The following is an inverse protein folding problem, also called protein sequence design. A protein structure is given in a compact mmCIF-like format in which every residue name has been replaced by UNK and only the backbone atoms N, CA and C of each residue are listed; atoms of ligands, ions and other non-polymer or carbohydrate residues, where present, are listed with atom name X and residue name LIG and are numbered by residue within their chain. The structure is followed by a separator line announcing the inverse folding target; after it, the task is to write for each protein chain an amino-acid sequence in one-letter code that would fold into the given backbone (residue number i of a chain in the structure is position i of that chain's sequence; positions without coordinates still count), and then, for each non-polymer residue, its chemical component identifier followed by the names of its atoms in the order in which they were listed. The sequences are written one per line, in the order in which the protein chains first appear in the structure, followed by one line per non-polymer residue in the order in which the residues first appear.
data_IF_693414078870
#
_entry.id   IF_693414078870
#
_cell.length_a   1.000
_cell.length_b   1.000
_cell.length_c   1.000
_cell.angle_alpha   90.00
_cell.angle_beta   90.00
_cell.angle_gamma   90.00
#
_symmetry.space_group_name_H-M   'P 1'
#
loop_
_entity.id
_entity.type
_entity.pdbx_description
1 polymer ?
#
# COMPACT_ATOMS: atom_id res chain seq x y z
N UNK A 1 -12.75 3.16 -4.67
CA UNK A 1 -11.47 2.60 -3.82
C UNK A 1 -10.33 2.39 -4.22
N UNK A 2 -8.90 3.04 -3.67
CA UNK A 2 -8.03 2.73 -4.09
C UNK A 2 -7.62 1.44 -2.91
N UNK A 3 -6.98 0.27 -3.53
CA UNK A 3 -6.97 -0.34 -2.22
C UNK A 3 -5.45 -0.13 -1.74
N UNK A 4 -5.62 -0.61 -0.67
CA UNK A 4 -4.13 -0.44 0.23
C UNK A 4 -2.79 -0.51 -0.23
N UNK A 5 -2.98 -1.45 -0.96
CA UNK A 5 -2.10 -1.98 -1.67
C UNK A 5 -1.09 -0.90 -2.61
N UNK A 6 -2.24 -0.51 -3.50
CA UNK A 6 -2.07 0.62 -4.68
C UNK A 6 -1.63 1.46 -3.65
N UNK A 7 -2.06 2.60 -2.65
CA UNK A 7 -1.26 3.48 -1.77
C UNK A 7 0.13 3.64 -1.78
N UNK A 8 0.21 2.10 -0.90
CA UNK A 8 1.36 2.27 -0.72
C UNK A 8 2.74 1.85 -1.91
N UNK A 9 2.20 1.19 -3.02
CA UNK A 9 2.89 0.97 -4.44
C UNK A 9 3.04 2.40 -4.76
N UNK A 10 2.22 3.36 -4.69
CA UNK A 10 2.19 4.69 -5.48
C UNK A 10 3.29 5.49 -4.42
N UNK A 11 3.25 5.53 -3.08
CA UNK A 11 4.22 5.69 -2.25
C UNK A 11 5.81 5.38 -2.50
N UNK A 12 5.67 4.56 -2.94
CA UNK A 12 6.84 3.66 -3.15
C UNK A 12 7.31 4.18 -4.43
N UNK A 13 6.39 4.45 -5.58
CA UNK A 13 6.92 4.77 -6.98
C UNK A 13 7.18 6.41 -6.93
N UNK A 14 6.97 7.18 -6.06
CA UNK A 14 6.99 8.40 -5.61
C UNK A 14 8.40 9.04 -4.86
N UNK A 15 8.65 8.02 -4.37
CA UNK A 15 10.07 8.21 -3.87
C UNK A 15 11.19 7.51 -4.82
N UNK A 16 10.99 6.64 -5.45
CA UNK A 16 12.10 5.76 -6.87
C UNK A 16 11.90 7.52 -7.69
N UNK A 17 10.82 8.35 -8.36
CA UNK A 17 11.25 9.46 -8.87
C UNK A 17 11.90 10.64 -8.59
N UNK A 18 11.90 10.68 -7.25
CA UNK A 18 13.01 11.64 -6.30
C UNK A 18 14.07 10.96 -6.21
N UNK A 19 14.38 10.36 -6.33
CA UNK A 19 15.71 9.17 -6.32
C UNK A 19 16.31 9.29 -7.77
N UNK A 20 15.16 9.41 -8.37
CA UNK A 20 15.71 9.39 -10.20
C UNK A 20 16.12 11.13 -10.46
N UNK A 21 15.35 11.83 -10.12
CA UNK A 21 15.26 13.26 -10.30
C UNK A 21 17.13 13.69 -9.68
N UNK A 22 17.13 13.17 -8.54
CA UNK A 22 18.44 13.33 -7.76
C UNK A 22 19.30 12.76 -7.67
N UNK A 23 19.37 11.19 -8.78
CA UNK A 23 20.72 10.03 -9.06
C UNK A 23 21.38 11.21 -10.67
N UNK A 24 20.03 11.75 -11.45
CA UNK A 24 20.52 12.38 -12.60
C UNK A 24 21.01 13.78 -12.48
N UNK A 25 20.78 14.58 -11.25
CA UNK A 25 21.38 16.20 -10.67
C UNK A 25 22.31 16.00 -10.46
N UNK A 26 22.51 15.11 -9.37
CA UNK A 26 22.70 15.23 -8.17
C UNK A 26 21.46 15.92 -6.97
N UNK A 27 21.29 16.02 -5.65
CA UNK A 27 20.92 16.55 -4.88
C UNK A 27 20.29 17.99 -4.34
N UNK A 28 21.87 18.32 -4.44
CA UNK A 28 21.48 19.96 -4.07
C UNK A 28 21.37 20.84 -5.57
N UNK A 29 21.94 19.93 -6.36
CA UNK A 29 21.80 20.85 -7.54
C UNK A 29 19.68 20.76 -8.17
N UNK A 30 19.45 19.50 -7.66
CA UNK A 30 17.88 19.38 -8.29
C UNK A 30 17.40 20.35 -7.00
N UNK A 31 17.53 20.42 -5.80
CA UNK A 31 17.19 21.23 -4.75
C UNK A 31 17.10 22.96 -5.25
N UNK A 32 18.74 23.23 -5.81
CA UNK A 32 19.10 25.01 -6.25
C UNK A 32 18.22 24.83 -7.22
N UNK A 33 17.42 24.38 -8.49
CA UNK A 33 16.88 24.95 -9.62
C UNK A 33 15.01 24.79 -9.00
N UNK A 34 15.01 25.91 -8.33
CA UNK A 34 13.64 26.50 -8.09
C UNK A 34 12.36 26.09 -8.87
N UNK A 35 12.79 26.63 -10.23
CA UNK A 35 11.90 26.17 -11.26
C UNK A 35 11.19 25.09 -11.73
N UNK A 36 12.06 24.23 -11.64
CA UNK A 36 11.52 22.52 -12.51
C UNK A 36 12.22 21.63 -11.17
N UNK A 37 13.18 21.39 -10.94
CA UNK A 37 13.35 20.28 -10.51
C UNK A 37 12.71 20.17 -8.87
N UNK A 38 12.96 21.14 -7.40
CA UNK A 38 12.89 21.73 -6.51
C UNK A 38 11.41 20.98 -6.60
N UNK A 39 10.31 22.16 -7.46
CA UNK A 39 9.10 21.80 -7.45
C UNK A 39 8.26 20.08 -7.70
N UNK A 40 9.11 19.29 -8.77
CA UNK A 40 8.82 18.54 -8.45
C UNK A 40 9.29 17.48 -7.65
N UNK A 41 10.30 17.67 -7.03
CA UNK A 41 10.30 16.72 -5.75
C UNK A 41 9.63 16.66 -4.98
N UNK A 42 9.53 18.32 -4.27
CA UNK A 42 8.49 18.30 -3.94
C UNK A 42 6.83 18.10 -3.74
N UNK A 43 6.35 17.72 -5.34
CA UNK A 43 5.19 17.40 -5.88
C UNK A 43 4.96 16.19 -5.14
N UNK A 44 6.27 15.23 -5.23
CA UNK A 44 6.37 13.85 -4.82
C UNK A 44 6.78 13.90 -3.77
N UNK A 45 6.79 14.28 -2.82
CA UNK A 45 6.64 14.66 -1.07
C UNK A 45 5.28 14.65 -0.64
N UNK A 46 4.15 15.79 -1.34
CA UNK A 46 3.12 16.00 -1.29
C UNK A 46 2.18 14.58 -2.17
N UNK A 47 2.56 14.22 -2.66
CA UNK A 47 1.79 12.83 -3.13
C UNK A 47 1.93 11.48 -2.46
N UNK A 48 2.83 11.19 -2.15
CA UNK A 48 3.42 10.51 -1.00
C UNK A 48 2.50 10.79 0.57
N UNK A 49 2.86 12.02 0.92
CA UNK A 49 1.48 11.61 2.00
C UNK A 49 0.28 12.28 1.76
N UNK A 50 -0.49 12.66 0.91
CA UNK A 50 -1.26 12.19 0.57
C UNK A 50 -2.21 10.56 0.32
N UNK A 51 -1.28 9.58 0.15
CA UNK A 51 -1.18 7.83 0.48
C UNK A 51 -1.59 7.96 1.48
N UNK A 52 -0.85 8.29 1.83
CA UNK A 52 -1.22 8.08 3.89
C UNK A 52 -1.84 8.83 4.44
N UNK A 53 -2.59 10.05 4.25
CA UNK A 53 -3.93 10.78 4.40
C UNK A 53 -4.73 9.81 4.29
N UNK A 54 -4.91 9.00 2.50
CA UNK A 54 -6.31 8.13 3.16
C UNK A 54 -6.18 7.38 2.93
N UNK A 55 -5.05 6.59 3.46
CA UNK A 55 -4.56 5.36 4.16
C UNK A 55 -5.39 5.73 6.01
N UNK A 56 -5.45 7.00 6.07
CA UNK A 56 -5.87 7.69 7.50
C UNK A 56 -7.08 7.40 7.42
N UNK A 57 -7.75 7.87 5.83
CA UNK A 57 -9.75 8.16 6.16
C UNK A 57 -10.03 7.00 5.62
N UNK A 58 -9.56 6.04 5.46
CA UNK A 58 -9.89 4.92 5.74
C UNK A 58 -9.66 3.80 6.33
N UNK A 59 -9.34 4.36 7.82
CA UNK A 59 -9.16 3.70 9.50
C UNK A 59 -7.97 2.62 8.86
N UNK A 60 -7.26 2.73 7.76
CA UNK A 60 -5.91 1.36 7.64
C UNK A 60 -5.45 1.62 8.93
N UNK A 61 -5.57 1.74 10.37
CA UNK A 61 -4.40 1.56 11.05
C UNK A 61 -4.02 0.44 11.78
N UNK A 62 -4.29 -0.57 11.11
CA UNK A 62 -3.11 -1.81 10.98
C UNK A 62 -2.01 -1.64 10.57
N UNK A 63 -2.01 -0.41 8.83
CA UNK A 63 -1.15 -0.85 8.27
C UNK A 63 -0.50 0.22 8.82
N UNK A 64 -0.80 1.69 9.14
CA UNK A 64 -0.24 2.95 9.65
C UNK A 64 0.12 2.47 10.83
N UNK A 65 -0.07 1.80 11.45
CA UNK A 65 1.05 1.43 13.13
C UNK A 65 2.41 0.90 12.73
N UNK A 66 2.46 0.03 11.48
CA UNK A 66 3.55 -0.76 10.86
C UNK A 66 4.75 0.46 10.43
N UNK A 67 4.00 1.98 10.28
CA UNK A 67 5.25 2.90 9.86
C UNK A 67 5.51 3.92 10.96
N UNK A 68 6.80 4.43 10.79
CA UNK A 68 7.28 4.95 12.00
C UNK A 68 6.37 6.19 12.06
N UNK A 69 6.00 6.79 13.01
CA UNK A 69 4.99 7.70 13.34
C UNK A 69 6.19 8.79 12.46
N UNK A 70 7.63 9.13 13.25
CA UNK A 70 8.19 10.07 12.71
C UNK A 70 8.37 10.34 11.08
N UNK A 71 8.68 9.49 10.39
CA UNK A 71 8.47 9.70 9.14
C UNK A 71 7.10 10.05 8.57
N UNK A 72 5.81 9.74 9.04
CA UNK A 72 4.63 10.40 8.71
C UNK A 72 4.81 11.64 8.91
N UNK A 73 4.94 11.92 10.37
CA UNK A 73 5.15 13.21 10.43
C UNK A 73 6.65 14.76 10.13
N UNK A 74 7.54 13.92 9.38
CA UNK A 74 8.38 14.56 8.54
C UNK A 74 7.64 14.46 6.96
N UNK A 75 7.06 13.76 6.29
CA UNK A 75 6.55 13.89 5.34
C UNK A 75 5.27 14.81 5.43
N UNK A 76 4.49 14.87 6.60
CA UNK A 76 3.83 15.84 6.70
C UNK A 76 4.09 17.59 6.90
N UNK A 77 5.16 17.63 7.09
CA UNK A 77 6.52 18.69 7.33
C UNK A 77 6.34 19.56 6.13
N UNK A 78 7.50 18.44 5.30
CA UNK A 78 7.68 18.46 3.72
C UNK A 78 6.55 19.18 3.00
N UNK A 79 5.31 18.10 2.81
CA UNK A 79 4.13 18.81 2.17
C UNK A 79 3.68 20.31 3.12
N UNK A 80 3.79 20.45 4.05
CA UNK A 80 3.15 21.78 4.44
C UNK A 80 3.97 23.02 4.03
N UNK A 81 5.43 22.96 3.83
CA UNK A 81 6.28 23.44 3.76
C UNK A 81 5.99 24.01 2.12
N UNK A 82 5.84 22.57 1.44
CA UNK A 82 5.87 22.96 0.10
C UNK A 82 4.84 23.73 -0.44
N UNK A 83 3.64 23.62 0.35
CA UNK A 83 2.26 24.58 0.24
C UNK A 83 2.59 26.00 0.62
N UNK A 84 2.94 26.67 1.60
CA UNK A 84 2.44 27.69 2.41
C UNK A 84 3.52 28.28 2.48
N UNK A 85 5.18 27.88 2.42
CA UNK A 85 6.10 28.15 3.15
C UNK A 85 7.36 28.06 1.82
N UNK A 86 6.97 27.77 0.77
CA UNK A 86 7.70 27.33 -0.20
C UNK A 86 9.42 28.42 -0.15
N UNK A 87 9.57 29.43 -0.31
CA UNK A 87 10.35 30.42 -0.19
C UNK A 87 11.37 30.03 1.08
N UNK A 88 11.23 29.62 2.10
CA UNK A 88 11.51 29.66 3.13
C UNK A 88 12.25 27.95 3.64
N UNK A 89 11.90 26.85 2.97
CA UNK A 89 12.76 25.66 2.63
C UNK A 89 14.07 25.64 2.83
N UNK A 90 14.53 25.50 3.87
CA UNK A 90 15.82 25.34 3.94
C UNK A 90 16.34 23.62 2.74
N UNK A 91 17.18 23.71 2.52
CA UNK A 91 17.56 22.82 1.46
C UNK A 91 18.34 21.78 1.55
N UNK A 92 19.21 22.79 3.06
CA UNK A 92 19.86 21.37 3.71
C UNK A 92 18.66 20.18 4.18
N UNK A 93 18.08 20.33 4.67
CA UNK A 93 16.76 19.92 5.65
C UNK A 93 16.27 18.81 4.86
N UNK A 94 15.64 19.30 3.41
CA UNK A 94 15.28 18.19 2.21
C UNK A 94 16.68 17.47 1.85
N UNK A 95 17.64 17.70 1.90
CA UNK A 95 18.38 17.04 0.91
C UNK A 95 18.78 15.61 2.09
N UNK A 96 18.55 16.31 3.70
CA UNK A 96 19.26 15.54 4.59
C UNK A 96 17.67 14.20 4.63
N UNK A 97 16.40 14.57 4.41
CA UNK A 97 15.93 13.82 4.80
C UNK A 97 15.65 13.08 2.89
N UNK A 98 16.15 13.40 1.95
CA UNK A 98 16.31 12.37 0.86
C UNK A 98 17.72 11.45 1.17
N UNK A 99 18.78 12.15 1.97
CA UNK A 99 19.78 10.90 2.21
C UNK A 99 19.55 9.86 3.07
N UNK A 100 18.96 10.52 4.40
CA UNK A 100 18.85 9.50 5.35
C UNK A 100 17.09 8.78 5.83
N UNK A 101 16.40 9.59 5.56
CA UNK A 101 15.23 9.65 6.02
C UNK A 101 14.39 8.48 4.83
N UNK A 102 14.49 8.78 3.62
CA UNK A 102 13.58 8.17 2.22
C UNK A 102 13.88 7.30 2.12
N UNK A 103 14.64 6.87 1.95
CA UNK A 103 15.42 5.65 1.62
C UNK A 103 14.88 4.51 2.71
N UNK A 104 15.42 4.74 4.03
CA UNK A 104 14.49 3.60 4.85
C UNK A 104 12.99 3.98 5.17
N UNK A 105 12.12 4.58 4.53
CA UNK A 105 10.62 4.87 4.39
C UNK A 105 10.35 3.89 3.25
N UNK A 106 10.97 4.04 2.32
CA UNK A 106 11.33 3.22 1.11
C UNK A 106 11.25 1.72 2.03
N UNK A 107 11.99 1.46 2.36
CA UNK A 107 12.24 0.01 2.52
C UNK A 107 10.86 -0.32 3.64
N UNK A 108 10.66 0.62 4.72
CA UNK A 108 9.68 -0.20 5.44
C UNK A 108 8.50 -0.14 5.02
N UNK A 109 7.91 0.84 3.69
CA UNK A 109 6.78 0.72 2.87
C UNK A 109 6.92 -0.78 2.56
N UNK A 110 7.77 -0.98 1.86
CA UNK A 110 8.30 -2.28 1.07
C UNK A 110 7.94 -3.46 1.80
N UNK A 111 8.40 -3.33 2.94
CA UNK A 111 7.93 -4.41 3.74
C UNK A 111 6.70 -4.61 4.25
N UNK A 112 6.10 -3.49 5.01
CA UNK A 112 4.48 -3.35 5.35
C UNK A 112 3.86 -3.74 4.34
N UNK A 113 4.17 -3.20 2.34
CA UNK A 113 3.65 -3.86 1.29
C UNK A 113 3.40 -5.69 1.56
N UNK A 114 4.76 -6.02 1.69
CA UNK A 114 5.36 -7.56 1.58
C UNK A 114 4.41 -8.50 2.64
N UNK A 115 4.48 -7.74 3.63
CA UNK A 115 3.16 -8.38 4.90
C UNK A 115 2.13 -8.24 4.38
N UNK A 116 1.43 -7.20 3.73
CA UNK A 116 -0.49 -6.74 3.84
C UNK A 116 -0.32 -7.79 2.92
N UNK A 117 0.10 -8.22 1.70
CA UNK A 117 -0.30 -9.11 0.64
C UNK A 117 -0.45 -10.24 1.42
N UNK A 118 0.62 -10.61 2.02
CA UNK A 118 1.13 -12.06 2.69
C UNK A 118 -0.43 -12.14 3.49
N UNK A 119 -0.47 -11.36 4.28
CA UNK A 119 -1.74 -11.52 5.30
C UNK A 119 -3.07 -11.18 4.59
N UNK A 120 -3.50 -10.85 3.72
CA UNK A 120 -4.73 -11.22 2.77
C UNK A 120 -4.81 -12.15 2.01
N UNK A 121 -3.50 -13.40 1.52
CA UNK A 121 -3.33 -14.34 0.75
C UNK A 121 -3.61 -15.38 2.12
N UNK A 122 -3.15 -15.43 3.40
CA UNK A 122 -3.09 -16.37 4.44
C UNK A 122 -4.53 -16.05 5.00
N UNK A 123 -5.59 -15.06 5.20
CA UNK A 123 -6.86 -14.71 5.52
C UNK A 123 -8.02 -16.03 4.30
N UNK A 124 -7.92 -15.32 3.14
CA UNK A 124 -8.27 -16.52 2.32
C UNK A 124 -8.32 -17.61 2.79
N UNK A 125 -6.92 -18.26 2.63
CA UNK A 125 -6.75 -19.42 3.01
C UNK A 125 -7.15 -19.90 3.99
N UNK A 126 -7.20 -19.27 5.13
CA UNK A 126 -8.10 -19.69 6.67
C UNK A 126 -9.47 -20.11 6.01
N UNK A 127 -10.08 -18.62 5.64
CA UNK A 127 -11.78 -19.38 4.91
C UNK A 127 -12.00 -20.23 4.42
N UNK A 128 -11.02 -20.71 3.25
CA UNK A 128 -10.93 -21.85 2.42
C UNK A 128 -11.38 -23.03 3.53
N UNK A 129 -10.29 -23.29 4.11
CA UNK A 129 -9.80 -24.55 5.05
C UNK A 129 -10.95 -24.31 5.84
N UNK A 130 -11.74 -23.42 6.35
CA UNK A 130 -13.01 -23.15 6.92
C UNK A 130 -13.67 -23.95 6.78
N UNK A 131 -13.83 -23.90 5.63
CA UNK A 131 -15.13 -24.07 4.66
C UNK A 131 -14.93 -25.62 4.40
N UNK A 132 -13.79 -25.99 3.95
CA UNK A 132 -13.52 -27.54 3.52
C UNK A 132 -13.77 -28.31 4.88
N UNK A 133 -13.06 -27.82 6.13
CA UNK A 133 -13.26 -28.47 7.53
C UNK A 133 -14.65 -28.68 7.88
N UNK A 134 -15.70 -27.34 7.50
CA UNK A 134 -16.70 -27.67 8.41
C UNK A 134 -18.48 -27.86 7.54
N UNK A 135 -17.70 -27.90 5.94
CA UNK A 135 -18.76 -27.52 5.13
C UNK A 135 -20.28 -28.67 5.37
N UNK A 136 -20.13 -29.98 6.03
CA UNK A 136 -20.91 -30.95 5.92
C UNK A 136 -21.51 -30.34 7.27
N UNK A 137 -21.28 -30.01 8.66
CA UNK A 137 -22.00 -29.33 9.15
C UNK A 137 -22.32 -28.16 9.46
N UNK A 138 -22.38 -27.21 8.27
CA UNK A 138 -22.83 -26.08 8.10
C UNK A 138 -24.47 -26.08 7.99
N UNK A 139 -25.18 -25.31 8.00
CA UNK A 139 -26.45 -24.67 7.77
C UNK A 139 -26.48 -24.98 6.49
N UNK A 140 -27.18 -24.86 5.49
CA UNK A 140 -27.43 -24.32 4.45
C UNK A 140 -26.95 -22.72 3.92
N UNK A 141 -27.43 -21.97 4.54
CA UNK A 141 -27.62 -20.33 4.72
C UNK A 141 -26.03 -20.02 5.17
N UNK A 142 -25.69 -21.04 6.29
CA UNK A 142 -24.10 -20.32 6.60
C UNK A 142 -23.04 -20.74 5.48
N UNK A 143 -23.26 -22.11 4.54
CA UNK A 143 -22.42 -22.60 3.47
C UNK A 143 -22.43 -21.44 2.53
N UNK A 144 -23.68 -21.34 1.89
CA UNK A 144 -23.62 -19.56 1.21
C UNK A 144 -23.24 -18.63 1.71
N UNK A 145 -23.18 -17.99 2.76
CA UNK A 145 -22.69 -16.52 2.72
C UNK A 145 -21.19 -16.82 3.09
N UNK A 146 -20.38 -18.38 3.86
CA UNK A 146 -19.21 -18.21 3.33
C UNK A 146 -18.31 -18.67 1.95
N UNK A 147 -19.21 -19.05 1.33
CA UNK A 147 -18.80 -18.95 -0.39
C UNK A 147 -18.58 -17.84 -0.60
N UNK A 148 -19.48 -16.54 -0.38
CA UNK A 148 -20.22 -15.57 -1.05
C UNK A 148 -18.93 -14.39 -0.43
N UNK A 149 -18.42 -14.78 0.93
CA UNK A 149 -17.17 -14.07 1.29
C UNK A 149 -16.02 -14.65 0.91
N UNK A 150 -15.57 -15.49 0.36
CA UNK A 150 -14.51 -16.61 -0.02
C UNK A 150 -14.18 -15.59 -1.42
N UNK A 151 -15.12 -15.24 -2.44
CA UNK A 151 -15.33 -15.16 -3.26
C UNK A 151 -15.43 -13.76 -3.34
N UNK A 152 -15.27 -12.95 -2.78
CA UNK A 152 -15.59 -11.32 -2.45
C UNK A 152 -13.72 -11.32 -2.31
N UNK A 153 -13.10 -12.17 -1.48
CA UNK A 153 -11.64 -11.98 -0.91
C UNK A 153 -10.84 -12.57 -1.72
N UNK A 154 -11.35 -13.40 -2.76
CA UNK A 154 -10.56 -13.63 -4.08
C UNK A 154 -10.63 -12.75 -4.89
N UNK A 155 -11.76 -11.95 -5.22
CA UNK A 155 -12.21 -10.89 -6.20
C UNK A 155 -10.92 -10.15 -5.82
N UNK A 156 -10.96 -9.61 -4.22
CA UNK A 156 -9.78 -8.47 -3.50
C UNK A 156 -8.42 -8.60 -4.23
N UNK A 157 -8.01 -9.97 -3.83
CA UNK A 157 -6.78 -10.53 -4.39
C UNK A 157 -6.41 -9.81 -5.77
N UNK A 158 -7.57 -10.50 -6.99
CA UNK A 158 -7.30 -10.90 -8.28
C UNK A 158 -6.95 -8.92 -8.57
N UNK A 159 -7.79 -8.32 -7.86
CA UNK A 159 -7.98 -6.65 -8.60
C UNK A 159 -6.31 -6.01 -7.57
N UNK A 160 -5.53 -7.12 -7.00
CA UNK A 160 -4.37 -6.46 -6.92
C UNK A 160 -3.09 -6.90 -7.02
N UNK A 161 -3.21 -7.89 -7.94
CA UNK A 161 -2.49 -8.80 -8.89
C UNK A 161 -1.74 -10.14 -8.10
N UNK A 162 -2.76 -10.46 -6.47
CA UNK A 162 -2.57 -11.14 -5.94
C UNK A 162 -2.47 -12.88 -6.55
N UNK A 163 -1.80 -13.65 -6.19
CA UNK A 163 -2.16 -15.20 -6.91
C UNK A 163 -1.76 -15.96 -5.46
N UNK A 164 -2.87 -16.55 -5.28
CA UNK A 164 -2.86 -17.96 -4.45
C UNK A 164 -1.81 -19.53 -5.36
N UNK A 165 -1.29 -19.60 -4.03
CA UNK A 165 -0.69 -21.18 -4.51
C UNK A 165 -1.96 -21.87 -4.88
N UNK A 166 -0.48 -23.01 -5.57
CA UNK A 166 -1.67 -23.93 -6.78
C UNK A 166 -2.56 -25.21 -5.50
N UNK A 167 -2.59 -25.39 -4.51
CA UNK A 167 -3.07 -26.00 -3.54
C UNK A 167 -4.33 -25.62 -3.28
N UNK A 168 -4.39 -24.06 -3.08
CA UNK A 168 -5.54 -23.55 -2.48
C UNK A 168 -6.00 -22.74 -3.95
N UNK A 169 -5.88 -22.71 -4.99
CA UNK A 169 -6.64 -21.86 -6.11
C UNK A 169 -7.61 -23.62 -6.55
N UNK A 170 -6.67 -24.96 -6.61
CA UNK A 170 -7.62 -26.08 -6.85
C UNK A 170 -8.84 -26.00 -5.71
N UNK A 171 -8.53 -25.97 -4.57
CA UNK A 171 -10.02 -26.26 -3.41
C UNK A 171 -10.64 -24.64 -3.86
N UNK A 172 -10.10 -23.79 -4.02
CA UNK A 172 -11.12 -22.64 -4.57
C UNK A 172 -12.16 -22.76 -5.52
N UNK A 173 -11.58 -23.51 -6.42
CA UNK A 173 -12.13 -24.34 -8.18
C UNK A 173 -13.25 -25.30 -7.69
N UNK A 174 -12.68 -25.59 -6.87
CA UNK A 174 -14.24 -27.01 -6.24
C UNK A 174 -15.70 -26.28 -5.59
N UNK A 175 -14.87 -24.88 -4.43
CA UNK A 175 -15.94 -24.07 -3.88
C UNK A 175 -16.97 -23.47 -4.70
N UNK A 176 -15.95 -22.53 -5.61
CA UNK A 176 -16.94 -21.78 -6.97
C UNK A 176 -18.02 -22.78 -7.69
N UNK A 177 -17.01 -23.42 -8.29
CA UNK A 177 -18.25 -24.47 -8.94
C UNK A 177 -19.79 -24.84 -9.03
N UNK A 178 -19.46 -25.53 -7.12
CA UNK A 178 -20.31 -25.79 -6.47
C UNK A 178 -21.71 -24.34 -6.37
N UNK A 179 -20.96 -23.25 -6.41
CA UNK A 179 -22.14 -21.62 -6.09
C UNK A 179 -23.19 -21.83 -8.03
N UNK A 180 -22.04 -22.46 -8.57
CA UNK A 180 -22.73 -21.83 -9.98
C UNK A 180 -24.01 -23.08 -10.52
N UNK A 181 -24.63 -24.13 -9.79
CA UNK A 181 -25.32 -25.15 -10.05
C UNK A 181 -26.51 -24.79 -9.20
N UNK A 182 -26.72 -23.91 -8.22
CA UNK A 182 -27.45 -23.40 -7.04
C UNK A 182 -28.82 -22.56 -7.41
N UNK A 183 -28.53 -22.00 -8.80
CA UNK A 183 -29.18 -21.00 -9.65
C UNK A 183 -30.67 -21.31 -10.27
#
# INVERSE_FOLDING_TARGET
MSSCIKRLETAVEKIEEIEKICNLNGVTKALEDESILKPAIMKHFDVIHQQFEKLEKAQEYHILSKIDKDDLKGIKQVRNWSSHDYDNIENEIIEHAIHTKLPKLKENIQKVLKETKKDMCEDLQKKIDRFVKKQDILTSQAKSELKSDIQKSYDILQKNGLELDKTYTCKLGSIIKDNSNAR
#
